data_IF_776955995554
#
_entry.id   IF_776955995554
#
_cell.length_a   1.000
_cell.length_b   1.000
_cell.length_c   1.000
_cell.angle_alpha   90.00
_cell.angle_beta   90.00
_cell.angle_gamma   90.00
#
_symmetry.space_group_name_H-M   'P 1'
#
loop_
_entity.id
_entity.type
_entity.pdbx_description
1 polymer ?
#
# COMPACT_ATOMS: atom_id res chain seq x y z
N UNK A 1 12.31 9.30 26.17
CA UNK A 1 10.75 9.38 26.04
C UNK A 1 9.42 9.38 24.94
N UNK A 2 9.69 10.16 23.90
CA UNK A 2 8.88 11.20 23.10
C UNK A 2 8.80 9.61 22.04
N UNK A 3 7.48 9.48 21.96
CA UNK A 3 7.36 8.29 20.68
C UNK A 3 5.90 9.00 19.50
N UNK A 4 5.49 8.81 18.59
CA UNK A 4 6.62 8.09 17.68
C UNK A 4 7.98 8.52 17.85
N UNK A 5 8.72 7.88 17.05
CA UNK A 5 9.78 7.88 16.22
C UNK A 5 10.12 7.93 15.06
N UNK A 6 10.61 9.05 14.16
CA UNK A 6 11.26 8.60 12.84
C UNK A 6 12.56 7.86 12.70
N UNK A 7 12.63 7.07 12.14
CA UNK A 7 13.09 5.64 11.73
C UNK A 7 13.91 5.92 10.47
N UNK A 8 13.46 6.72 9.47
CA UNK A 8 14.27 6.99 8.06
C UNK A 8 12.84 7.14 6.95
N UNK A 9 13.37 7.60 5.90
CA UNK A 9 13.07 7.67 4.40
C UNK A 9 13.04 6.69 3.54
N UNK A 10 11.84 6.16 2.97
CA UNK A 10 11.74 5.16 1.78
C UNK A 10 11.15 6.05 0.68
N UNK A 11 12.13 5.27 -0.66
CA UNK A 11 12.72 5.65 -1.92
C UNK A 11 12.11 4.72 -2.44
N UNK A 12 10.86 4.70 -3.86
CA UNK A 12 10.27 3.50 -4.06
C UNK A 12 9.18 4.03 -5.58
N UNK A 13 9.18 3.33 -5.97
CA UNK A 13 8.25 3.56 -7.11
C UNK A 13 6.78 3.04 -7.05
N UNK A 14 5.45 3.62 -7.13
CA UNK A 14 4.25 2.92 -7.05
C UNK A 14 3.70 2.93 -8.18
N UNK A 15 2.78 2.39 -8.65
CA UNK A 15 2.04 2.08 -10.08
C UNK A 15 1.06 2.66 -10.28
N UNK A 16 0.62 3.61 -11.04
CA UNK A 16 -0.63 4.87 -11.56
C UNK A 16 -1.93 3.45 -11.47
N UNK A 17 -3.11 3.48 -10.87
CA UNK A 17 -3.83 2.85 -10.99
C UNK A 17 -5.26 3.29 -11.69
N UNK A 18 -5.35 5.20 -11.38
CA UNK A 18 -6.45 5.79 -12.05
C UNK A 18 -5.70 6.65 -13.42
N UNK A 19 -6.12 6.71 -14.52
CA UNK A 19 -5.80 7.18 -15.37
C UNK A 19 -6.75 8.44 -15.48
N UNK A 20 -5.98 9.73 -15.86
CA UNK A 20 -6.55 11.16 -16.46
C UNK A 20 -6.58 11.91 -15.28
N UNK A 21 -6.03 11.05 -14.05
CA UNK A 21 -6.12 12.05 -12.44
C UNK A 21 -5.36 13.20 -13.27
N UNK A 22 -5.64 14.44 -12.44
CA UNK A 22 -5.52 15.82 -12.86
C UNK A 22 -4.38 15.79 -11.24
N UNK A 23 -3.42 16.41 -11.08
CA UNK A 23 -2.64 16.66 -9.65
C UNK A 23 -1.55 18.25 -9.87
N UNK A 24 -2.03 18.56 -8.72
CA UNK A 24 -1.82 19.87 -8.70
C UNK A 24 -0.42 19.40 -8.32
N UNK A 25 0.71 20.50 -8.81
CA UNK A 25 2.29 20.86 -8.11
C UNK A 25 2.08 21.22 -6.83
N UNK A 26 2.75 20.43 -5.87
CA UNK A 26 2.89 20.83 -4.47
C UNK A 26 1.61 19.80 -3.50
N UNK A 27 0.64 18.93 -4.44
CA UNK A 27 -0.23 18.02 -3.45
C UNK A 27 0.43 16.89 -2.85
N UNK A 28 0.41 16.90 -1.79
CA UNK A 28 0.68 15.30 -0.85
C UNK A 28 -0.04 14.27 -0.94
N UNK A 29 0.49 13.18 -0.30
CA UNK A 29 -0.31 11.93 -0.63
C UNK A 29 -0.19 11.19 0.67
N UNK A 30 -1.02 10.19 0.61
CA UNK A 30 -1.14 9.60 1.85
C UNK A 30 -1.60 8.14 1.48
N UNK A 31 -0.76 7.14 2.34
CA UNK A 31 -0.94 5.86 2.35
C UNK A 31 -2.16 5.07 3.00
N UNK A 32 -3.38 4.40 2.24
CA UNK A 32 -4.21 3.68 2.52
C UNK A 32 -4.55 2.57 2.34
N UNK A 33 -3.89 1.67 3.68
CA UNK A 33 -4.10 0.18 3.93
C UNK A 33 -5.69 -0.66 3.37
N UNK A 34 -6.06 -0.73 2.49
CA UNK A 34 -7.37 -1.86 2.16
C UNK A 34 -7.20 -3.39 2.28
N UNK A 35 -7.33 -4.37 2.85
CA UNK A 35 -8.25 -5.12 2.86
C UNK A 35 -8.81 -5.51 1.67
N UNK A 36 -8.26 -6.27 0.44
CA UNK A 36 -9.08 -6.05 -0.81
C UNK A 36 -9.03 -7.85 -0.28
N UNK A 37 -10.45 -8.43 -0.37
CA UNK A 37 -10.16 -9.73 -1.02
C UNK A 37 -10.26 -10.50 -2.47
N UNK A 38 -9.13 -11.02 -2.46
CA UNK A 38 -8.40 -11.47 -4.07
C UNK A 38 -9.62 -12.50 -4.37
N UNK A 39 -10.39 -11.98 -5.06
CA UNK A 39 -11.91 -12.91 -5.34
C UNK A 39 -10.55 -13.74 -6.74
N UNK A 40 -10.12 -14.69 -6.34
CA UNK A 40 -9.59 -15.67 -7.54
C UNK A 40 -11.11 -15.96 -8.40
N UNK A 41 -10.68 -15.67 -9.85
CA UNK A 41 -12.10 -16.38 -10.00
C UNK A 41 -11.68 -17.42 -10.22
N UNK A 42 -12.83 -18.96 -9.88
CA UNK A 42 -12.55 -20.15 -10.26
C UNK A 42 -12.47 -20.35 -11.74
N UNK A 43 -11.29 -20.61 -12.05
CA UNK A 43 -11.43 -21.38 -13.21
C UNK A 43 -12.39 -22.62 -13.50
N UNK A 44 -13.49 -22.62 -14.22
CA UNK A 44 -14.46 -23.65 -13.97
C UNK A 44 -14.20 -24.88 -14.74
N UNK A 45 -12.78 -25.54 -14.16
CA UNK A 45 -12.56 -26.93 -15.01
C UNK A 45 -13.60 -28.02 -14.21
N UNK A 46 -14.09 -28.24 -15.21
CA UNK A 46 -15.05 -29.23 -15.86
C UNK A 46 -14.99 -30.35 -15.10
N UNK A 47 -14.54 -31.24 -14.17
CA UNK A 47 -14.30 -32.53 -13.51
C UNK A 47 -15.29 -33.24 -12.88
N UNK A 48 -16.06 -34.23 -13.29
CA UNK A 48 -16.59 -35.05 -12.98
C UNK A 48 -16.26 -35.98 -11.88
N UNK A 49 -15.98 -35.90 -10.98
CA UNK A 49 -15.88 -36.75 -9.48
C UNK A 49 -16.80 -36.93 -8.41
N UNK A 50 -17.13 -37.97 -8.18
CA UNK A 50 -17.71 -38.28 -7.03
C UNK A 50 -18.16 -38.01 -5.67
N UNK A 51 -18.94 -37.93 -4.79
CA UNK A 51 -19.15 -36.92 -3.69
C UNK A 51 -18.07 -37.56 -2.57
N UNK A 52 -16.76 -37.08 -2.51
CA UNK A 52 -15.69 -37.34 -1.25
C UNK A 52 -15.63 -36.12 -0.71
N UNK A 53 -15.05 -36.49 0.56
CA UNK A 53 -14.82 -35.55 2.31
C UNK A 53 -14.15 -34.19 1.50
N UNK A 54 -14.91 -32.90 1.41
CA UNK A 54 -14.18 -31.34 1.18
C UNK A 54 -13.05 -31.10 2.40
N UNK A 55 -11.95 -31.90 1.77
CA UNK A 55 -10.87 -31.41 2.90
C UNK A 55 -10.58 -29.46 2.51
N UNK A 56 -10.83 -28.81 3.67
CA UNK A 56 -10.69 -27.59 3.66
C UNK A 56 -9.42 -26.77 3.02
N UNK A 57 -8.65 -26.21 2.63
CA UNK A 57 -7.44 -26.03 2.25
C UNK A 57 -6.97 -24.78 3.03
N UNK A 58 -5.41 -24.86 3.35
CA UNK A 58 -5.05 -23.48 4.20
C UNK A 58 -6.00 -22.02 3.80
N UNK A 59 -6.18 -21.52 4.71
CA UNK A 59 -7.25 -20.42 4.67
C UNK A 59 -6.29 -19.10 3.61
N UNK A 60 -6.65 -18.42 2.57
CA UNK A 60 -5.95 -17.91 1.67
C UNK A 60 -5.09 -16.64 2.55
N UNK A 61 -4.09 -16.89 2.78
CA UNK A 61 -4.09 -14.93 3.87
C UNK A 61 -4.03 -14.21 2.54
N UNK A 62 -5.24 -12.96 3.04
CA UNK A 62 -6.03 -11.81 2.25
C UNK A 62 -4.48 -10.93 2.67
N UNK A 63 -3.80 -10.90 0.65
CA UNK A 63 -2.87 -9.82 0.96
C UNK A 63 -3.67 -8.61 0.82
N UNK A 64 -2.35 -7.64 1.75
CA UNK A 64 -2.99 -5.86 2.25
C UNK A 64 -2.01 -5.64 1.14
N UNK A 65 -3.31 -4.27 0.62
CA UNK A 65 -2.62 -3.95 -1.06
C UNK A 65 -2.74 -2.17 -0.04
N UNK A 66 -1.24 -1.96 -0.46
CA UNK A 66 -1.36 -0.25 0.36
C UNK A 66 -1.89 0.60 -1.06
N UNK A 67 -2.37 1.48 -1.13
CA UNK A 67 -3.07 2.63 -1.94
C UNK A 67 -2.65 4.00 -1.61
N UNK A 68 -2.28 4.50 -2.65
CA UNK A 68 -1.70 6.41 -2.18
C UNK A 68 -3.11 6.95 -2.88
N UNK A 69 -2.97 8.04 -1.99
CA UNK A 69 -4.47 8.67 -2.36
C UNK A 69 -3.81 9.96 -2.25
N UNK A 70 -4.35 10.96 -3.08
CA UNK A 70 -4.04 12.27 -2.90
C UNK A 70 -5.11 12.86 -2.19
N UNK A 71 -3.75 14.18 -0.83
CA UNK A 71 -4.66 13.95 0.41
C UNK A 71 -6.04 14.87 0.05
N UNK A 72 -5.63 15.80 -0.43
CA UNK A 72 -6.75 17.10 -0.78
C UNK A 72 -7.84 16.80 -1.55
N UNK A 73 -7.83 15.53 -2.52
CA UNK A 73 -9.00 15.13 -3.30
C UNK A 73 -9.59 14.08 -2.74
N UNK A 74 -8.98 12.96 -2.19
CA UNK A 74 -9.23 11.48 -1.14
C UNK A 74 -9.14 11.09 -2.07
N UNK A 75 -8.83 11.22 -3.55
CA UNK A 75 -8.75 10.04 -4.57
C UNK A 75 -7.69 9.42 -5.12
N UNK A 76 -7.73 8.07 -4.99
CA UNK A 76 -6.83 7.02 -5.45
C UNK A 76 -6.53 7.70 -6.47
N UNK A 77 -4.86 7.24 -6.58
CA UNK A 77 -3.88 7.25 -8.08
C UNK A 77 -3.04 6.58 -8.38
N UNK A 78 -2.83 5.28 -7.20
CA UNK A 78 -1.49 4.63 -7.60
C UNK A 78 -1.80 4.04 -6.50
N UNK A 79 -0.77 2.46 -6.27
CA UNK A 79 -0.87 1.72 -5.74
C UNK A 79 0.52 1.17 -5.22
N UNK A 80 1.11 1.16 -3.91
CA UNK A 80 2.40 0.15 -3.67
C UNK A 80 2.86 -1.08 -4.18
N UNK A 81 4.08 -1.38 -4.68
CA UNK A 81 4.16 -3.02 -4.86
C UNK A 81 3.68 -3.73 -4.47
N UNK A 82 3.27 -5.04 -4.63
CA UNK A 82 2.46 -5.84 -4.00
C UNK A 82 3.66 -6.50 -2.52
N UNK A 83 5.04 -6.37 -2.87
CA UNK A 83 6.23 -6.88 -2.05
C UNK A 83 5.91 -5.67 -0.65
N UNK A 84 6.27 -4.58 -1.49
CA UNK A 84 5.93 -3.54 -0.57
C UNK A 84 4.54 -3.41 0.36
N UNK A 85 3.63 -3.74 -0.09
CA UNK A 85 2.34 -3.81 0.14
C UNK A 85 2.24 -4.77 1.53
N UNK A 86 2.51 -5.83 1.36
CA UNK A 86 2.41 -6.51 2.08
C UNK A 86 3.48 -6.54 3.24
N UNK A 87 4.74 -6.14 3.37
CA UNK A 87 5.44 -5.65 4.29
C UNK A 87 5.11 -4.44 4.94
N UNK A 88 4.37 -3.34 4.32
CA UNK A 88 4.49 -2.09 5.04
C UNK A 88 3.01 -2.13 5.48
N UNK A 89 1.92 -2.80 4.37
CA UNK A 89 0.10 -2.80 5.40
C UNK A 89 0.07 -3.34 6.19
N UNK A 90 0.98 -4.76 6.60
CA UNK A 90 0.58 -5.12 7.75
C UNK A 90 1.31 -4.20 9.60
N UNK A 91 2.48 -3.62 8.82
CA UNK A 91 2.78 -2.93 10.22
C UNK A 91 1.87 -1.26 10.25
N UNK A 92 1.32 -0.84 9.16
CA UNK A 92 0.70 -0.10 9.09
C UNK A 92 -1.18 -0.30 9.47
N UNK A 93 -1.27 -1.52 9.09
CA UNK A 93 -2.27 -1.96 9.68
C UNK A 93 -2.63 -2.20 11.25
N UNK A 94 -1.11 -3.02 11.83
CA UNK A 94 -1.71 -3.03 13.30
C UNK A 94 -0.62 -2.48 14.04
N UNK A 95 -0.58 -1.13 13.84
CA UNK A 95 -0.62 0.35 14.01
C UNK A 95 1.34 0.67 14.86
N UNK A 96 1.89 -0.60 13.88
CA UNK A 96 3.52 -0.61 14.70
C UNK A 96 4.19 0.65 14.06
N UNK A 97 3.74 0.91 12.89
CA UNK A 97 4.14 2.16 12.48
C UNK A 97 3.37 3.48 11.39
N UNK A 98 3.52 4.80 11.06
CA UNK A 98 2.90 5.87 10.87
C UNK A 98 3.36 5.94 9.73
N UNK A 99 2.67 6.77 8.55
CA UNK A 99 3.54 7.59 7.80
C UNK A 99 3.25 9.14 8.34
N UNK A 100 4.95 9.76 8.27
CA UNK A 100 4.64 11.10 8.72
C UNK A 100 4.62 12.18 7.73
N UNK A 101 5.21 12.08 6.75
CA UNK A 101 4.71 12.00 5.09
C UNK A 101 4.91 11.27 3.95
N UNK A 102 4.44 11.71 2.98
CA UNK A 102 4.43 11.19 1.47
C UNK A 102 4.59 12.30 0.58
N UNK A 103 5.44 12.13 -0.48
CA UNK A 103 5.17 13.15 -1.34
C UNK A 103 5.75 12.71 -2.47
N UNK A 104 5.56 13.30 -4.02
CA UNK A 104 5.74 12.98 -5.30
C UNK A 104 6.09 14.50 -5.63
N UNK A 105 6.41 15.28 -5.58
CA UNK A 105 7.12 16.43 -5.95
C UNK A 105 7.27 16.91 -7.11
N UNK A 106 8.39 16.08 -7.56
CA UNK A 106 9.02 16.26 -8.77
C UNK A 106 8.06 15.81 -9.87
N UNK A 107 7.41 14.56 -9.58
CA UNK A 107 6.58 13.94 -10.79
C UNK A 107 5.34 14.70 -10.53
N UNK A 108 4.72 14.85 -9.57
CA UNK A 108 3.66 16.32 -9.62
C UNK A 108 4.05 17.35 -10.73
N UNK A 109 5.76 17.71 -10.61
CA UNK A 109 5.72 18.71 -11.29
C UNK A 109 5.92 18.64 -12.81
N UNK A 110 6.69 17.71 -13.17
CA UNK A 110 6.96 16.70 -14.64
C UNK A 110 5.48 16.94 -15.01
N UNK A 111 4.40 16.41 -14.34
CA UNK A 111 3.09 15.80 -15.00
C UNK A 111 1.90 17.06 -14.97
N UNK A 112 2.73 17.96 -14.09
CA UNK A 112 1.27 18.98 -14.46
C UNK A 112 0.60 19.41 -14.96
N UNK A 113 -0.68 19.48 -15.08
CA UNK A 113 -1.77 19.17 -16.68
C UNK A 113 -1.89 18.31 -17.28
N UNK A 114 -1.33 17.17 -17.20
CA UNK A 114 -0.69 15.92 -18.28
C UNK A 114 -1.10 14.80 -17.39
N UNK A 115 -1.87 13.96 -18.90
CA UNK A 115 -2.85 12.50 -18.37
C UNK A 115 -1.35 11.52 -17.81
N UNK A 116 -1.36 10.71 -16.78
CA UNK A 116 -0.45 9.69 -16.22
C UNK A 116 -0.93 8.71 -17.11
N UNK A 117 -0.15 7.69 -17.76
CA UNK A 117 -0.50 6.10 -18.28
C UNK A 117 -0.85 5.55 -17.00
N UNK A 118 -1.65 4.26 -17.60
CA UNK A 118 -1.98 3.40 -16.66
C UNK A 118 -0.64 2.84 -16.69
N UNK A 119 -0.36 1.95 -14.93
CA UNK A 119 0.95 1.13 -15.21
C UNK A 119 2.05 2.38 -14.93
N UNK A 120 2.05 3.33 -15.12
CA UNK A 120 3.82 4.62 -15.58
C UNK A 120 3.85 4.48 -13.64
N UNK A 121 5.22 4.24 -13.53
CA UNK A 121 5.94 4.68 -12.54
C UNK A 121 5.56 5.86 -11.87
N UNK A 122 5.61 5.69 -9.92
CA UNK A 122 5.20 6.97 -9.55
C UNK A 122 6.64 7.00 -8.53
N UNK A 123 7.62 7.73 -8.90
CA UNK A 123 8.37 7.75 -7.71
C UNK A 123 7.72 8.12 -6.29
N UNK A 124 8.26 7.82 -5.45
CA UNK A 124 7.71 8.27 -3.92
C UNK A 124 8.29 8.31 -3.38
N UNK A 125 8.60 9.06 -1.80
CA UNK A 125 9.34 9.62 -0.74
C UNK A 125 8.29 9.68 0.27
N UNK A 126 8.73 8.20 1.10
CA UNK A 126 7.91 8.36 2.46
C UNK A 126 9.09 8.15 3.37
N UNK A 127 8.13 9.16 4.50
CA UNK A 127 8.90 9.53 6.06
C UNK A 127 7.69 8.17 6.73
N UNK A 128 8.77 7.65 7.40
CA UNK A 128 8.41 6.92 8.80
C UNK A 128 8.76 6.92 9.80
N UNK A 129 7.63 6.55 10.91
CA UNK A 129 7.88 6.92 12.02
C UNK A 129 7.59 4.98 12.75
N UNK A 130 8.06 5.02 13.63
CA UNK A 130 8.08 3.55 14.72
C UNK A 130 7.06 3.91 15.83
N UNK A 131 6.34 3.36 16.27
CA UNK A 131 5.26 3.47 17.38
C UNK A 131 6.30 2.31 18.37
N UNK A 132 5.94 3.01 20.04
CA UNK A 132 6.51 1.83 21.09
C UNK A 132 6.11 0.60 20.73
N UNK A 133 4.92 0.40 20.10
CA UNK A 133 4.59 -1.31 20.20
C UNK A 133 5.27 -2.30 19.29
N UNK A 134 5.95 -1.62 18.82
CA UNK A 134 6.71 -2.10 17.89
C UNK A 134 7.89 -2.55 19.03
N UNK A 135 8.32 -2.05 19.86
CA UNK A 135 9.52 -2.32 20.78
C UNK A 135 8.94 -3.34 21.92
N UNK A 136 8.94 -4.01 22.15
CA UNK A 136 8.58 -5.15 23.71
C UNK A 136 9.31 -4.69 24.56
N UNK A 137 8.93 -4.32 25.80
CA UNK A 137 9.75 -4.10 26.50
C UNK A 137 10.51 -5.59 27.38
N UNK A 138 10.48 -6.83 26.33
CA UNK A 138 11.20 -7.71 27.03
C UNK A 138 12.06 -8.07 26.36
N UNK A 139 12.87 -7.29 24.91
CA UNK A 139 14.01 -7.86 24.44
C UNK A 139 15.18 -7.29 24.79
N UNK A 140 15.52 -6.34 26.45
CA UNK A 140 16.77 -6.38 26.51
C UNK A 140 17.44 -6.94 27.70
N UNK A 141 17.35 -8.06 27.75
CA UNK A 141 18.50 -8.41 28.71
C UNK A 141 19.67 -8.40 28.32
#
# INVERSE_FOLDING_TARGET
DSWPKFVGTLFLDAFCTTSSIKIDSGSSVKLVVSSQPTRISKSSARTHRKPGIIHTGPKQKQLSVVRVQIESSGKEFSRLPNQVSGCLGVLLAEGLVSVRSACVSEFFRRNHHKSVRLNALIPLEIEIEVHRKLFPKSACS
#
